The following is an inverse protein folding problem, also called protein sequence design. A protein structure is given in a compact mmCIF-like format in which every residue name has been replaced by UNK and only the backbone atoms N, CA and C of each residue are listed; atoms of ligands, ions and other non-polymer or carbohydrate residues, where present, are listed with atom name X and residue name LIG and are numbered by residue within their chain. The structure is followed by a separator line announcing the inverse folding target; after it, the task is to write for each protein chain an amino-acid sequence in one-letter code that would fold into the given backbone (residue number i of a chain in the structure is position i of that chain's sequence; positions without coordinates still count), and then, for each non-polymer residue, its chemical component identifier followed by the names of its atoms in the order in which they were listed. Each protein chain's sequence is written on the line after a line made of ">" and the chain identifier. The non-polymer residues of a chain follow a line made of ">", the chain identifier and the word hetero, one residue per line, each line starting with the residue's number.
data_IF_230420926317
#
_entry.id   IF_230420926317
#
_cell.length_a   1.000
_cell.length_b   1.000
_cell.length_c   1.000
_cell.angle_alpha   90.00
_cell.angle_beta   90.00
_cell.angle_gamma   90.00
#
_symmetry.space_group_name_H-M   'P 1'
#
loop_
_entity.id
_entity.type
_entity.pdbx_description
1 polymer ?
#
# COMPACT_ATOMS: atom_id res chain seq x y z
N UNK A 1 -1.67 -6.82 14.38
CA UNK A 1 -2.36 -6.94 16.07
C UNK A 1 -1.13 -6.01 16.63
N UNK A 2 0.01 -7.15 17.00
CA UNK A 2 1.11 -6.79 17.72
C UNK A 2 1.51 -4.64 16.98
N UNK A 3 1.94 -4.80 16.35
CA UNK A 3 2.20 -3.65 15.74
C UNK A 3 1.13 -2.36 15.94
N UNK A 4 0.12 -2.88 15.70
CA UNK A 4 -1.18 -1.80 15.96
C UNK A 4 -1.11 -1.15 17.29
N UNK A 5 -1.11 -2.37 18.22
CA UNK A 5 -1.18 -2.51 19.70
C UNK A 5 0.00 -1.39 19.91
N UNK A 6 1.55 -1.57 19.24
CA UNK A 6 2.38 -0.53 19.62
C UNK A 6 2.47 1.29 19.42
N UNK A 7 2.09 0.92 18.18
CA UNK A 7 1.25 2.27 17.50
C UNK A 7 0.29 3.08 18.75
N UNK A 8 -0.46 2.44 19.30
CA UNK A 8 -2.03 3.05 20.04
C UNK A 8 -1.25 3.64 21.18
N UNK A 9 0.19 2.59 21.64
CA UNK A 9 0.29 3.29 23.41
C UNK A 9 1.81 4.14 22.72
N UNK A 10 3.01 3.89 21.70
CA UNK A 10 3.44 5.05 21.85
C UNK A 10 2.88 6.59 21.10
N UNK A 11 1.68 6.40 20.59
CA UNK A 11 0.65 7.69 20.32
C UNK A 11 0.03 8.15 21.83
N UNK A 12 -0.31 7.29 22.23
CA UNK A 12 -1.29 7.91 23.57
C UNK A 12 0.22 8.21 24.46
N UNK A 13 1.29 8.12 24.45
CA UNK A 13 2.28 7.96 25.53
C UNK A 13 3.17 8.87 25.05
N UNK A 14 3.63 9.27 23.96
CA UNK A 14 4.40 10.38 23.50
C UNK A 14 4.07 11.63 23.51
N UNK A 15 4.35 12.89 24.20
CA UNK A 15 3.71 14.05 24.52
C UNK A 15 4.52 14.83 23.20
N UNK A 16 5.40 14.44 22.57
CA UNK A 16 6.24 15.46 21.66
C UNK A 16 5.76 15.21 20.08
N UNK A 17 5.45 16.20 19.42
CA UNK A 17 5.20 16.90 17.90
C UNK A 17 5.79 16.35 17.52
N UNK A 18 5.43 15.28 16.27
CA UNK A 18 6.38 14.82 15.14
C UNK A 18 6.11 13.70 14.98
N UNK A 19 4.80 12.98 15.24
CA UNK A 19 4.53 11.42 15.13
C UNK A 19 5.60 10.42 15.03
N UNK A 20 5.70 9.49 13.99
CA UNK A 20 6.92 8.61 14.37
C UNK A 20 8.53 8.86 14.33
N UNK A 21 8.77 9.79 13.94
CA UNK A 21 10.00 10.58 14.34
C UNK A 21 10.06 11.11 15.42
N UNK A 22 9.21 12.07 16.00
CA UNK A 22 9.06 12.01 17.44
C UNK A 22 9.26 10.40 18.54
N UNK A 23 8.02 9.91 17.96
CA UNK A 23 8.76 8.31 18.95
C UNK A 23 9.93 7.87 18.86
N UNK A 24 10.99 7.65 17.93
CA UNK A 24 12.19 7.54 17.34
C UNK A 24 12.71 8.46 18.28
N UNK A 25 12.82 9.88 18.36
CA UNK A 25 13.50 10.97 19.36
C UNK A 25 13.64 10.76 20.80
N UNK A 26 12.18 10.19 20.83
CA UNK A 26 12.01 9.86 22.49
C UNK A 26 13.17 8.92 22.79
N UNK A 27 12.75 7.68 22.61
CA UNK A 27 13.88 6.35 22.66
C UNK A 27 15.74 6.62 22.39
N UNK A 28 15.64 7.53 21.45
CA UNK A 28 16.99 7.52 20.66
C UNK A 28 17.34 8.04 20.37
N UNK A 29 17.00 9.47 20.82
CA UNK A 29 17.95 11.15 20.46
C UNK A 29 17.55 11.37 19.42
N UNK A 30 18.65 12.64 18.71
CA UNK A 30 17.69 13.33 17.47
C UNK A 30 18.66 12.10 16.21
N UNK A 31 19.97 11.61 16.66
CA UNK A 31 19.76 10.60 15.87
C UNK A 31 19.29 9.27 15.46
N UNK A 32 18.25 8.82 15.85
CA UNK A 32 17.12 7.85 16.07
C UNK A 32 15.72 8.86 15.14
N UNK A 33 15.84 10.18 15.38
CA UNK A 33 14.78 10.55 15.03
C UNK A 33 15.07 11.03 13.31
N UNK A 34 16.42 11.34 12.89
CA UNK A 34 16.84 11.68 11.88
C UNK A 34 16.81 10.14 10.82
N UNK A 35 17.10 9.22 11.21
CA UNK A 35 17.57 7.72 10.64
C UNK A 35 16.10 7.88 10.34
N UNK A 36 14.92 7.44 11.43
CA UNK A 36 13.66 7.10 10.91
C UNK A 36 12.82 7.79 10.05
N UNK A 37 12.97 9.09 10.09
CA UNK A 37 12.41 10.20 8.94
C UNK A 37 12.96 10.24 7.48
N UNK A 38 14.41 9.66 7.30
CA UNK A 38 14.93 9.57 6.63
C UNK A 38 14.48 8.03 5.80
N UNK A 39 14.65 7.06 6.43
CA UNK A 39 13.85 5.94 5.62
C UNK A 39 12.57 6.20 5.53
N UNK A 40 11.94 6.57 6.20
CA UNK A 40 10.69 6.58 5.77
C UNK A 40 10.33 7.73 4.70
N UNK A 41 10.69 8.44 4.29
CA UNK A 41 10.73 10.03 3.28
C UNK A 41 11.23 8.97 2.30
N UNK A 42 12.32 8.40 1.98
CA UNK A 42 12.99 7.42 1.14
C UNK A 42 12.18 6.28 0.28
N UNK A 43 10.99 5.99 1.54
CA UNK A 43 10.32 4.76 1.37
C UNK A 43 8.80 5.30 0.75
N UNK A 44 8.46 6.29 1.12
CA UNK A 44 7.11 7.14 1.01
C UNK A 44 7.34 7.46 -0.55
N UNK A 45 8.77 7.94 -1.17
CA UNK A 45 9.33 8.70 -2.64
C UNK A 45 8.46 6.89 -4.14
N UNK A 46 9.37 5.93 -3.16
CA UNK A 46 9.46 4.92 -4.14
C UNK A 46 7.78 4.25 -3.78
N UNK A 47 7.20 4.05 -2.82
CA UNK A 47 6.01 3.65 -2.88
C UNK A 47 5.11 4.83 -3.90
N UNK A 48 4.75 5.73 -3.54
CA UNK A 48 4.51 7.12 -4.69
C UNK A 48 4.30 6.57 -6.00
N UNK A 49 5.63 6.22 -6.67
CA UNK A 49 6.28 5.68 -7.85
C UNK A 49 5.20 4.36 -8.10
N UNK A 50 5.69 3.39 -7.04
CA UNK A 50 4.66 2.41 -6.96
C UNK A 50 2.92 2.29 -7.50
N UNK A 51 2.47 3.10 -6.88
CA UNK A 51 1.18 3.65 -6.48
C UNK A 51 1.06 4.18 -7.64
N UNK A 52 1.53 4.89 -8.13
CA UNK A 52 0.84 6.14 -9.63
C UNK A 52 1.04 4.72 -10.61
N UNK A 53 2.44 4.01 -11.23
CA UNK A 53 1.95 2.84 -11.82
C UNK A 53 0.96 2.03 -12.25
N UNK A 54 0.75 1.77 -10.80
CA UNK A 54 -0.20 0.31 -11.07
C UNK A 54 -2.00 1.05 -11.19
N UNK A 55 -1.80 2.34 -10.99
CA UNK A 55 -3.25 2.99 -11.18
C UNK A 55 -3.26 3.22 -12.57
N UNK A 56 -2.35 3.82 -13.19
CA UNK A 56 -2.05 4.25 -14.04
C UNK A 56 -2.72 2.61 -15.18
N UNK A 57 -2.06 1.43 -14.91
CA UNK A 57 -2.03 -0.03 -15.30
C UNK A 57 -3.43 -0.28 -15.12
N UNK A 58 -3.87 -0.06 -13.97
CA UNK A 58 -5.42 -0.28 -13.81
C UNK A 58 -6.27 0.56 -15.02
N UNK A 59 -6.28 1.71 -14.98
CA UNK A 59 -7.03 3.03 -16.02
C UNK A 59 -6.91 1.74 -16.87
N UNK A 60 -5.53 1.56 -17.82
CA UNK A 60 -5.60 1.04 -19.37
C UNK A 60 -6.30 0.17 -19.55
N UNK A 61 -6.02 -0.71 -18.73
CA UNK A 61 -6.68 -2.13 -18.93
C UNK A 61 -8.75 -1.59 -18.60
N UNK A 62 -9.14 -0.79 -18.00
CA UNK A 62 -10.19 -0.24 -17.82
C UNK A 62 -10.94 0.20 -18.76
N UNK A 63 -9.83 1.13 -19.69
CA UNK A 63 -10.55 2.34 -21.03
C UNK A 63 -10.19 1.40 -22.31
N UNK A 64 -9.72 -0.22 -22.37
CA UNK A 64 -9.10 -0.83 -23.32
C UNK A 64 -7.92 -0.57 -24.45
N UNK A 65 -7.01 0.38 -23.53
CA UNK A 65 -6.04 1.57 -24.33
C UNK A 65 -4.57 0.95 -24.28
N UNK A 66 -4.14 -0.15 -25.06
CA UNK A 66 -3.19 -0.56 -25.20
C UNK A 66 -1.95 0.92 -25.42
N UNK A 67 -1.78 1.28 -24.21
CA UNK A 67 -0.42 2.26 -23.91
C UNK A 67 0.95 1.79 -24.47
N UNK A 68 2.11 2.20 -25.19
CA UNK A 68 3.74 2.24 -25.48
C UNK A 68 4.10 2.06 -23.39
N UNK A 69 4.89 1.48 -22.94
CA UNK A 69 5.94 1.39 -22.03
C UNK A 69 6.09 3.41 -21.82
N UNK A 70 6.39 3.97 -22.41
CA UNK A 70 7.00 5.39 -22.34
C UNK A 70 5.88 6.29 -22.51
N UNK A 71 4.69 5.84 -23.16
CA UNK A 71 2.92 6.44 -22.73
C UNK A 71 2.38 6.41 -20.98
N UNK A 72 2.80 5.34 -20.42
CA UNK A 72 2.48 4.40 -19.36
C UNK A 72 3.66 5.36 -18.46
N UNK A 73 4.45 5.81 -18.87
CA UNK A 73 5.43 6.12 -17.56
C UNK A 73 5.19 7.87 -18.24
N UNK A 74 4.85 8.32 -18.81
CA UNK A 74 4.10 9.89 -18.91
C UNK A 74 3.22 10.01 -18.35
N UNK A 75 2.34 9.14 -18.54
CA UNK A 75 0.96 9.03 -17.62
C UNK A 75 1.07 9.01 -16.24
N UNK A 76 2.00 7.97 -15.53
CA UNK A 76 2.81 7.97 -14.52
C UNK A 76 3.08 9.17 -13.45
N UNK A 77 3.83 10.02 -14.47
CA UNK A 77 4.36 11.28 -14.65
C UNK A 77 3.25 12.44 -14.15
N UNK A 78 1.86 12.52 -14.65
CA UNK A 78 1.17 12.96 -14.97
C UNK A 78 -0.06 12.78 -13.84
N UNK A 79 0.04 11.63 -13.20
CA UNK A 79 -0.86 11.34 -12.09
C UNK A 79 -0.20 11.83 -10.97
N UNK A 80 1.52 11.60 -10.74
CA UNK A 80 1.87 12.35 -9.71
C UNK A 80 2.00 13.51 -9.39
N UNK A 81 2.28 14.52 -10.44
CA UNK A 81 1.22 16.01 -10.61
C UNK A 81 0.13 16.32 -10.26
N UNK A 82 -0.45 15.40 -10.76
CA UNK A 82 -1.94 15.64 -10.36
C UNK A 82 -1.92 15.46 -8.91
N UNK A 83 -2.02 14.35 -8.00
CA UNK A 83 -1.08 14.19 -6.83
C UNK A 83 -1.10 15.81 -6.11
N UNK A 84 -0.19 16.16 -6.54
CA UNK A 84 1.10 16.54 -5.78
C UNK A 84 0.14 18.42 -5.58
N UNK A 85 -0.24 18.76 -7.30
CA UNK A 85 -1.04 19.53 -7.03
C UNK A 85 -2.12 19.50 -5.96
N UNK A 86 -2.92 18.58 -5.98
CA UNK A 86 -3.67 18.39 -4.70
C UNK A 86 -3.40 18.35 -3.62
N UNK A 87 -2.22 18.06 -2.72
CA UNK A 87 -1.84 18.44 -1.72
C UNK A 87 -1.67 19.52 -1.30
N UNK A 88 -1.25 20.77 -2.74
CA UNK A 88 -1.79 22.06 -2.24
C UNK A 88 -2.82 22.42 -1.64
N UNK A 89 -3.88 21.33 -2.14
CA UNK A 89 -5.30 22.50 -1.48
C UNK A 89 -5.27 22.59 0.15
N UNK A 90 -4.35 22.03 0.89
CA UNK A 90 -4.07 21.54 2.21
C UNK A 90 -4.42 20.20 2.96
N UNK A 91 -4.20 19.76 3.94
CA UNK A 91 -4.28 18.85 4.54
C UNK A 91 -5.77 18.13 4.83
N UNK A 92 -6.64 19.55 5.15
CA UNK A 92 -8.00 19.12 5.45
C UNK A 92 -8.72 18.33 4.05
N UNK A 93 -8.70 19.24 3.10
CA UNK A 93 -9.19 18.54 1.56
C UNK A 93 -8.35 17.32 1.15
N UNK A 94 -7.20 17.10 1.18
CA UNK A 94 -6.21 15.71 0.92
C UNK A 94 -7.19 14.84 2.01
N UNK A 95 -7.52 15.09 3.47
CA UNK A 95 -7.62 13.89 4.35
C UNK A 95 -9.31 13.67 3.91
N UNK A 96 -10.14 14.57 3.02
CA UNK A 96 -11.40 14.54 3.04
C UNK A 96 -11.25 13.52 1.68
N UNK A 97 -10.74 14.07 0.32
CA UNK A 97 -10.87 12.91 -0.35
C UNK A 97 -10.58 12.09 -0.12
N UNK A 98 -9.19 10.97 0.93
CA UNK A 98 -8.99 10.04 0.93
C UNK A 98 -9.78 9.37 1.61
N UNK A 99 -10.43 10.02 2.87
CA UNK A 99 -12.22 8.88 3.24
C UNK A 99 -12.99 8.48 2.59
N UNK A 100 -13.31 9.35 1.50
CA UNK A 100 -13.83 8.95 0.33
C UNK A 100 -13.49 7.67 -0.10
N UNK A 101 -12.41 7.87 -0.88
CA UNK A 101 -11.69 6.72 -1.48
C UNK A 101 -11.32 5.47 -0.71
N UNK A 102 -11.27 5.68 0.75
CA UNK A 102 -11.43 4.33 1.41
C UNK A 102 -12.55 3.75 1.46
N UNK A 103 -13.53 4.08 1.41
CA UNK A 103 -15.18 3.85 1.33
C UNK A 103 -15.34 3.15 -0.12
N UNK A 104 -14.61 3.50 -0.90
CA UNK A 104 -14.69 3.14 -2.34
C UNK A 104 -13.83 1.73 -2.79
N UNK A 105 -12.99 1.83 -2.09
CA UNK A 105 -12.34 0.54 -1.70
C UNK A 105 -12.89 -0.37 -0.92
N UNK A 106 -13.43 0.00 0.33
CA UNK A 106 -13.83 -0.96 1.51
C UNK A 106 -15.43 -2.10 0.82
N UNK A 107 -16.29 -1.01 0.15
CA UNK A 107 -17.71 -1.32 -0.56
C UNK A 107 -17.44 -2.79 -1.29
N UNK A 108 -16.17 -2.99 -2.68
CA UNK A 108 -16.13 -4.07 -3.41
C UNK A 108 -15.39 -5.18 -2.69
N UNK A 109 -14.36 -5.06 -1.71
CA UNK A 109 -13.97 -5.90 -0.69
C UNK A 109 -15.17 -6.71 0.29
N UNK A 110 -16.14 -5.92 0.89
CA UNK A 110 -16.91 -6.36 1.48
C UNK A 110 -17.79 -7.02 0.90
N UNK A 111 -18.16 -6.46 -0.55
CA UNK A 111 -19.16 -7.37 -1.20
C UNK A 111 -18.49 -8.88 -1.80
N UNK A 112 -17.11 -8.79 -1.61
CA UNK A 112 -16.93 -10.00 -2.10
C UNK A 112 -16.15 -10.72 -1.07
N UNK A 113 -16.29 -10.26 0.44
CA UNK A 113 -16.40 -11.18 1.64
C UNK A 113 -17.78 -11.66 1.59
N UNK A 114 -18.97 -10.68 1.01
CA UNK A 114 -20.40 -11.84 1.62
C UNK A 114 -21.02 -12.34 0.76
N UNK A 115 -20.63 -11.62 -1.01
CA UNK A 115 -21.41 -12.24 -2.53
C UNK A 115 -20.48 -13.51 -2.81
N UNK A 116 -19.12 -13.32 -2.85
CA UNK A 116 -18.35 -14.25 -3.08
C UNK A 116 -18.50 -15.69 -2.78
N UNK A 117 -19.31 -15.64 -1.77
CA UNK A 117 -18.98 -17.11 -1.04
C UNK A 117 -20.49 -18.04 -1.89
N UNK A 118 -21.48 -17.40 -2.61
CA UNK A 118 -21.68 -17.99 -3.28
C UNK A 118 -21.56 -18.36 -4.57
N UNK A 119 -20.08 -17.96 -5.22
CA UNK A 119 -19.64 -18.35 -6.12
C UNK A 119 -18.41 -19.09 -5.79
N UNK A 120 -18.31 -19.28 -4.90
CA UNK A 120 -17.18 -20.31 -3.81
C UNK A 120 -17.08 -21.50 -3.80
N UNK A 121 -16.53 -22.04 -4.86
CA UNK A 121 -16.23 -23.40 -4.93
C UNK A 121 -14.58 -23.77 -4.17
N UNK A 122 -15.13 -24.80 -3.20
CA UNK A 122 -14.27 -25.55 -2.43
C UNK A 122 -13.17 -26.27 -3.14
N UNK A 123 -13.84 -27.13 -4.21
CA UNK A 123 -13.39 -27.99 -4.86
C UNK A 123 -12.32 -27.37 -5.89
N UNK A 124 -12.23 -25.88 -6.29
CA UNK A 124 -11.35 -25.43 -7.39
C UNK A 124 -10.73 -24.61 -6.11
N UNK A 125 -10.59 -24.07 -4.75
CA UNK A 125 -9.65 -23.97 -4.15
C UNK A 125 -8.64 -25.36 -3.73
N UNK A 126 -8.99 -26.19 -3.38
CA UNK A 126 -8.53 -27.40 -3.22
C UNK A 126 -7.37 -27.54 -4.39
N UNK A 127 -7.89 -28.18 -5.51
CA UNK A 127 -7.37 -28.15 -6.39
C UNK A 127 -6.30 -27.16 -6.87
N UNK A 128 -6.22 -25.62 -6.70
CA UNK A 128 -5.40 -24.61 -7.22
C UNK A 128 -4.52 -24.05 -5.73
N UNK A 129 -4.77 -25.15 -4.65
CA UNK A 129 -3.72 -25.46 -3.36
C UNK A 129 -2.33 -25.34 -3.30
N UNK A 130 -1.97 -26.55 -4.60
CA UNK A 130 -0.81 -27.25 -4.81
C UNK A 130 -0.80 -27.47 -6.22
N UNK A 131 -1.08 -26.86 -7.09
CA UNK A 131 -0.99 -26.80 -8.69
C UNK A 131 -0.45 -27.99 -9.12
N UNK A 132 1.43 -27.77 -8.29
CA UNK A 132 2.47 -28.68 -8.77
C UNK A 132 2.53 -29.58 -7.98
N UNK A 133 2.08 -30.19 -7.61
CA UNK A 133 1.73 -31.51 -6.22
C UNK A 133 3.36 -31.54 -5.63
N UNK A 134 3.74 -30.30 -5.45
CA UNK A 134 5.55 -30.46 -4.91
C UNK A 134 5.17 -30.72 -3.55
N UNK A 135 6.13 -31.88 -3.06
CA UNK A 135 6.44 -32.24 -1.97
C UNK A 135 7.15 -31.36 -1.09
N UNK A 136 6.09 -31.30 0.51
CA UNK A 136 6.22 -29.90 1.09
C UNK A 136 7.91 -29.37 1.74
N UNK A 137 8.82 -30.30 1.27
CA UNK A 137 10.02 -29.71 1.58
C UNK A 137 10.91 -29.14 0.53
N UNK A 138 10.32 -29.37 -0.95
CA UNK A 138 11.07 -28.99 -2.32
C UNK A 138 10.41 -27.34 -1.97
N UNK A 139 9.57 -26.89 -1.59
CA UNK A 139 8.80 -25.59 -1.57
C UNK A 139 9.66 -24.04 -0.42
N UNK A 140 9.98 -25.12 0.33
CA UNK A 140 10.87 -24.75 1.28
C UNK A 140 12.37 -24.14 0.96
N UNK A 141 12.75 -24.80 0.57
CA UNK A 141 13.88 -24.70 0.61
C UNK A 141 14.43 -24.86 -1.21
N UNK A 142 14.76 -23.10 -1.01
CA UNK A 142 15.77 -23.19 -2.13
C UNK A 142 16.34 -23.62 -3.22
N UNK A 143 16.14 -23.76 -4.56
CA UNK A 143 16.77 -24.34 -5.57
C UNK A 143 18.12 -23.61 -5.27
N UNK A 144 19.19 -24.29 -4.45
CA UNK A 144 20.13 -23.87 -5.12
C UNK A 144 21.27 -24.49 -6.33
N UNK A 145 21.20 -23.68 -7.22
CA UNK A 145 22.06 -23.16 -7.95
C UNK A 145 21.91 -21.85 -8.46
#
# INVERSE_FOLDING_TARGET
>A
MALAWAFAKCGMFSRKSGGMGGYAEYAFGKSGNFMANYTYGVSLLIANVAIAISAVGYGTELLGASLSPVQIGLATIGVLWICTVANFGGARITGQISSITVWGVIIPVVGLCIIGWFWFSPTLYVDSWNPHHAPFFSAVVLPSL
#
